data_IF_661239458293
#
_entry.id   IF_661239458293
#
_cell.length_a   1.000
_cell.length_b   1.000
_cell.length_c   1.000
_cell.angle_alpha   90.00
_cell.angle_beta   90.00
_cell.angle_gamma   90.00
#
_symmetry.space_group_name_H-M   'P 1'
#
loop_
_entity.id
_entity.type
_entity.pdbx_description
1 polymer ?
#
# COMPACT_ATOMS: atom_id res chain seq x y z
N UNK A 1 21.78 -6.36 -11.77
CA UNK A 1 21.58 -5.82 -12.76
C UNK A 1 20.01 -5.29 -13.19
N UNK A 2 19.88 -4.22 -12.86
CA UNK A 2 18.09 -4.26 -12.65
C UNK A 2 17.36 -4.63 -14.19
N UNK A 3 16.45 -5.46 -14.18
CA UNK A 3 15.94 -5.70 -15.36
C UNK A 3 15.26 -4.05 -16.16
N UNK A 4 15.04 -4.13 -17.46
CA UNK A 4 14.37 -2.82 -18.07
C UNK A 4 13.44 -2.59 -17.45
N UNK A 5 12.64 -1.79 -16.62
CA UNK A 5 11.22 -1.49 -16.22
C UNK A 5 10.64 -0.26 -17.81
N UNK A 6 9.63 -1.40 -17.98
CA UNK A 6 8.89 -0.43 -19.14
C UNK A 6 7.22 -0.35 -18.34
N UNK A 7 6.94 0.76 -18.99
CA UNK A 7 5.09 0.93 -17.96
C UNK A 7 4.46 0.56 -19.21
N UNK A 8 3.47 -0.48 -19.12
CA UNK A 8 2.61 -1.05 -19.92
C UNK A 8 2.10 -2.01 -19.78
N UNK A 9 0.69 -1.86 -20.35
CA UNK A 9 -0.33 -3.05 -19.95
C UNK A 9 0.03 -4.55 -19.76
N UNK A 10 1.25 -5.41 -21.06
CA UNK A 10 1.70 -6.10 -21.27
C UNK A 10 2.79 -6.60 -19.86
N UNK A 11 3.61 -5.06 -19.62
CA UNK A 11 4.68 -5.74 -18.62
C UNK A 11 4.14 -5.90 -17.30
N UNK A 12 2.98 -5.04 -16.74
CA UNK A 12 2.31 -5.68 -15.53
C UNK A 12 1.57 -6.80 -15.37
N UNK A 13 1.29 -7.27 -16.65
CA UNK A 13 0.02 -8.28 -17.08
C UNK A 13 1.19 -9.87 -17.06
N UNK A 14 2.47 -9.76 -17.60
CA UNK A 14 3.16 -11.28 -17.11
C UNK A 14 4.00 -10.76 -16.12
N UNK A 15 4.13 -9.75 -15.42
CA UNK A 15 4.59 -9.54 -13.70
C UNK A 15 4.06 -10.26 -12.99
N UNK A 16 2.49 -9.90 -13.13
CA UNK A 16 1.25 -10.42 -12.64
C UNK A 16 1.28 -12.01 -12.74
N UNK A 17 1.57 -12.37 -14.16
CA UNK A 17 1.39 -13.98 -14.37
C UNK A 17 2.61 -14.72 -13.57
N UNK A 18 3.34 -13.93 -13.27
CA UNK A 18 4.95 -14.54 -12.55
C UNK A 18 4.60 -15.17 -11.24
N UNK A 19 3.87 -13.80 -10.62
CA UNK A 19 3.54 -14.01 -9.12
C UNK A 19 2.39 -14.50 -8.58
N UNK A 20 1.39 -14.51 -9.53
CA UNK A 20 -0.16 -15.08 -9.20
C UNK A 20 0.41 -16.93 -8.65
N UNK A 21 1.06 -17.69 -9.36
CA UNK A 21 1.18 -18.59 -8.55
C UNK A 21 1.94 -19.21 -7.34
N UNK A 22 2.54 -18.20 -7.18
CA UNK A 22 3.79 -18.06 -6.09
C UNK A 22 2.72 -18.63 -4.80
N UNK A 23 2.82 -19.23 -3.94
CA UNK A 23 2.08 -20.42 -2.94
C UNK A 23 3.28 -19.35 -1.66
N UNK A 24 2.51 -17.57 -1.68
CA UNK A 24 2.76 -16.75 -0.43
C UNK A 24 2.07 -16.86 0.95
N UNK A 25 2.94 -16.75 1.80
CA UNK A 25 1.95 -16.61 3.02
C UNK A 25 2.61 -15.80 4.00
N UNK A 26 2.42 -15.36 5.23
CA UNK A 26 2.55 -14.44 6.45
C UNK A 26 4.76 -14.44 6.47
N UNK A 27 4.82 -15.93 6.23
CA UNK A 27 6.26 -16.24 6.75
C UNK A 27 6.62 -17.60 5.04
N UNK A 28 8.10 -17.74 4.66
CA UNK A 28 8.19 -18.59 3.73
C UNK A 28 9.00 -18.27 2.86
N UNK A 29 9.25 -19.71 1.65
CA UNK A 29 9.99 -18.99 0.44
C UNK A 29 9.10 -18.77 -0.11
N UNK A 30 7.98 -18.41 -0.76
CA UNK A 30 6.92 -18.11 -1.66
C UNK A 30 6.88 -16.70 -1.44
N UNK A 31 7.10 -16.12 -0.34
CA UNK A 31 7.28 -14.15 0.18
C UNK A 31 8.64 -14.14 -0.46
N UNK A 32 9.95 -14.89 -0.03
CA UNK A 32 11.38 -14.45 -0.83
C UNK A 32 10.89 -14.70 -1.95
N UNK A 33 10.27 -15.19 -2.76
CA UNK A 33 10.63 -15.10 -4.41
C UNK A 33 10.18 -14.71 -5.00
N UNK A 34 8.86 -14.00 -4.59
CA UNK A 34 8.13 -12.89 -5.01
C UNK A 34 8.67 -11.57 -4.64
N UNK A 35 9.47 -11.39 -3.03
CA UNK A 35 10.69 -10.38 -3.11
C UNK A 35 11.81 -10.09 -4.14
N UNK A 36 12.46 -11.84 -4.49
CA UNK A 36 13.24 -11.97 -5.83
C UNK A 36 12.50 -11.76 -7.27
N UNK A 37 11.72 -11.19 -7.28
CA UNK A 37 10.96 -11.16 -8.55
C UNK A 37 11.13 -9.44 -8.77
N UNK A 38 10.48 -8.87 -7.63
CA UNK A 38 10.62 -7.26 -7.16
C UNK A 38 11.76 -7.11 -7.35
N UNK A 39 12.60 -7.60 -6.96
CA UNK A 39 14.20 -7.18 -6.87
C UNK A 39 14.93 -6.40 -8.05
N UNK A 40 13.95 -7.53 -8.86
CA UNK A 40 14.47 -7.15 -10.81
C UNK A 40 14.26 -6.03 -11.09
N UNK A 41 13.15 -5.20 -10.78
CA UNK A 41 12.88 -4.03 -11.03
C UNK A 41 12.81 -2.92 -9.90
N UNK A 42 13.04 -3.03 -8.69
CA UNK A 42 13.20 -2.10 -7.72
C UNK A 42 13.70 -2.86 -6.57
N UNK A 43 15.33 -1.78 -6.08
CA UNK A 43 15.89 -2.62 -5.29
C UNK A 43 15.54 -2.72 -4.21
N UNK A 44 15.33 -3.97 -3.35
CA UNK A 44 14.73 -4.04 -2.36
C UNK A 44 15.90 -4.65 -1.16
N UNK A 45 15.79 -3.90 -0.02
CA UNK A 45 16.86 -4.24 0.94
C UNK A 45 15.48 -5.29 2.14
N UNK A 46 16.24 -6.26 2.58
CA UNK A 46 15.26 -6.98 3.24
C UNK A 46 15.75 -7.28 4.60
N UNK A 47 14.56 -7.37 5.53
CA UNK A 47 15.22 -6.97 6.99
C UNK A 47 14.71 -8.52 7.33
N UNK A 48 15.47 -9.32 8.02
CA UNK A 48 14.82 -10.50 8.58
C UNK A 48 14.65 -10.22 10.13
N UNK A 49 13.34 -10.62 10.99
CA UNK A 49 13.31 -10.93 12.11
C UNK A 49 13.37 -12.53 12.58
N UNK A 50 13.75 -13.20 13.59
CA UNK A 50 13.89 -14.30 13.62
C UNK A 50 12.28 -15.11 14.35
N UNK A 51 11.92 -15.90 13.97
CA UNK A 51 10.92 -16.54 14.93
C UNK A 51 11.31 -16.95 16.40
N UNK A 52 9.84 -16.84 16.84
CA UNK A 52 9.60 -16.37 18.99
C UNK A 52 10.31 -14.81 18.76
N UNK A 53 10.83 -14.29 18.13
CA UNK A 53 10.94 -13.01 18.33
C UNK A 53 9.89 -12.42 18.98
N UNK A 54 9.96 -11.66 20.12
CA UNK A 54 8.50 -10.31 20.77
C UNK A 54 8.48 -9.28 20.26
N UNK A 55 7.81 -8.60 19.01
CA UNK A 55 7.47 -7.77 18.51
C UNK A 55 6.45 -7.10 19.04
N UNK A 56 6.46 -6.11 20.03
CA UNK A 56 5.07 -5.75 20.67
C UNK A 56 4.39 -6.77 21.67
N UNK A 57 2.86 -7.21 21.58
CA UNK A 57 2.44 -7.85 22.18
C UNK A 57 2.39 -9.05 21.41
N UNK A 58 2.87 -9.24 19.91
CA UNK A 58 2.97 -10.22 19.01
C UNK A 58 4.01 -11.28 18.82
N UNK A 59 4.71 -12.07 18.46
CA UNK A 59 5.70 -13.25 18.81
C UNK A 59 5.48 -13.79 16.78
N UNK A 60 7.14 -13.04 16.65
CA UNK A 60 7.22 -13.62 14.97
C UNK A 60 7.00 -15.34 15.04
N UNK A 61 6.33 -15.56 14.28
CA UNK A 61 5.96 -16.81 14.25
C UNK A 61 6.91 -18.01 13.48
N UNK A 62 6.52 -19.13 13.76
CA UNK A 62 7.21 -20.40 12.67
C UNK A 62 7.27 -20.24 11.38
N UNK A 63 8.32 -20.42 10.64
CA UNK A 63 8.30 -19.72 8.86
C UNK A 63 7.43 -21.46 8.81
N UNK A 64 6.76 -21.11 7.53
CA UNK A 64 5.77 -22.50 7.00
C UNK A 64 6.49 -22.73 5.79
N UNK A 65 6.57 -24.15 5.29
CA UNK A 65 7.65 -24.28 3.89
C UNK A 65 6.50 -25.06 3.48
N UNK A 66 5.77 -25.32 2.40
CA UNK A 66 4.96 -26.18 2.05
C UNK A 66 5.52 -26.76 0.30
N UNK A 67 5.38 -28.08 0.19
CA UNK A 67 5.98 -28.46 -1.43
C UNK A 67 4.94 -29.75 -1.81
N UNK A 68 4.36 -29.22 -1.15
CA UNK A 68 2.98 -30.50 -1.73
C UNK A 68 1.51 -30.42 -1.02
N UNK A 69 0.56 -30.41 -1.49
CA UNK A 69 -0.83 -30.65 -0.97
C UNK A 69 -1.35 -30.95 -2.31
N UNK A 70 -2.35 -32.63 -1.44
CA UNK A 70 -3.44 -32.96 -2.59
C UNK A 70 -4.29 -33.56 -1.67
N UNK A 71 -5.60 -33.73 -1.99
CA UNK A 71 -6.84 -34.63 -1.87
C UNK A 71 -7.13 -35.43 -2.59
N UNK A 72 -6.89 -37.02 -2.75
CA UNK A 72 -7.35 -37.88 -3.55
C UNK A 72 -8.71 -38.31 -3.08
N UNK A 73 -9.24 -38.68 -4.19
CA UNK A 73 -11.06 -39.75 -3.87
C UNK A 73 -10.61 -41.08 -3.91
N UNK A 74 -11.33 -41.53 -3.60
CA UNK A 74 -11.38 -43.51 -3.71
C UNK A 74 -11.14 -44.05 -4.79
N UNK A 75 -11.30 -43.33 -6.64
CA UNK A 75 -11.22 -43.78 -7.23
C UNK A 75 -9.51 -43.05 -7.76
N UNK A 76 -8.68 -42.40 -7.20
CA UNK A 76 -7.71 -41.85 -7.27
C UNK A 76 -7.76 -40.26 -7.81
N UNK A 77 -9.20 -39.70 -8.17
CA UNK A 77 -9.08 -38.76 -8.50
C UNK A 77 -8.55 -37.44 -7.54
N UNK A 78 -7.58 -36.80 -7.84
CA UNK A 78 -6.73 -35.49 -6.92
C UNK A 78 -8.38 -34.57 -6.84
N UNK A 79 -9.19 -34.77 -5.56
CA UNK A 79 -10.23 -33.28 -5.74
C UNK A 79 -9.61 -32.14 -5.42
N UNK A 80 -8.81 -32.32 -4.63
CA UNK A 80 -8.06 -30.72 -4.22
C UNK A 80 -6.51 -31.04 -4.72
N UNK A 81 -5.67 -30.21 -5.55
CA UNK A 81 -4.11 -29.96 -5.46
C UNK A 81 -3.82 -28.13 -5.69
N UNK A 82 -2.59 -28.36 -4.56
CA UNK A 82 -2.01 -26.78 -4.52
C UNK A 82 -0.89 -26.22 -5.71
N UNK A 83 -1.13 -27.68 -6.69
CA UNK A 83 -0.30 -27.25 -7.77
C UNK A 83 -1.30 -26.71 -9.06
N UNK A 84 -2.70 -26.93 -8.68
CA UNK A 84 -3.65 -26.69 -9.77
C UNK A 84 -3.79 -24.97 -9.60
N UNK A 85 -4.15 -24.99 -7.94
CA UNK A 85 -4.55 -23.58 -7.34
C UNK A 85 -4.68 -23.87 -6.12
N UNK A 86 -3.12 -22.91 -5.53
CA UNK A 86 -2.72 -22.89 -3.95
C UNK A 86 -3.93 -22.17 -3.04
N UNK A 87 -5.04 -21.92 -3.56
CA UNK A 87 -6.18 -22.03 -2.68
C UNK A 87 -6.41 -22.87 -1.80
N UNK A 88 -6.64 -24.48 -2.63
CA UNK A 88 -7.08 -25.59 -2.24
C UNK A 88 -6.54 -26.03 -0.85
N UNK A 89 -5.57 -25.50 -0.53
CA UNK A 89 -4.96 -25.98 0.88
C UNK A 89 -5.17 -24.66 1.66
N UNK A 90 -5.26 -25.33 2.83
CA UNK A 90 -5.58 -23.89 4.28
C UNK A 90 -4.18 -23.20 4.24
N UNK A 91 -4.13 -22.53 4.45
CA UNK A 91 -2.52 -21.58 4.11
C UNK A 91 -1.96 -21.68 5.89
N UNK A 92 -0.85 -22.42 5.76
CA UNK A 92 -0.13 -22.51 7.32
C UNK A 92 -0.68 -23.59 7.59
N UNK A 93 -1.16 -25.01 6.94
CA UNK A 93 -1.20 -26.17 7.30
C UNK A 93 0.10 -27.23 7.90
N UNK A 94 -0.58 -27.57 9.11
CA UNK A 94 0.45 -28.68 9.12
C UNK A 94 0.49 -29.93 8.10
N UNK A 95 1.78 -31.02 8.78
CA UNK A 95 1.64 -31.91 7.86
C UNK A 95 1.12 -32.91 8.02
N UNK A 96 0.76 -33.59 6.97
CA UNK A 96 -0.92 -34.70 6.91
C UNK A 96 -0.16 -35.91 5.76
N UNK A 97 -0.16 -36.89 6.26
CA UNK A 97 -0.53 -38.25 5.36
C UNK A 97 -1.27 -39.65 5.94
N UNK A 98 -2.36 -39.32 5.78
CA UNK A 98 -3.66 -39.79 6.05
C UNK A 98 -4.62 -40.20 5.31
N UNK A 99 -5.21 -41.60 5.52
CA UNK A 99 -6.13 -41.97 4.53
C UNK A 99 -7.51 -42.09 5.85
N UNK A 100 -8.97 -41.50 5.47
CA UNK A 100 -9.82 -41.12 6.10
C UNK A 100 -11.18 -41.22 5.16
N UNK A 101 -12.06 -41.84 6.16
CA UNK A 101 -13.61 -41.66 5.72
C UNK A 101 -14.26 -40.71 5.57
N UNK A 102 -14.87 -40.06 4.70
CA UNK A 102 -15.39 -39.00 4.41
C UNK A 102 -15.98 -38.23 5.19
N UNK A 103 -16.62 -38.87 6.10
CA UNK A 103 -17.87 -38.48 6.96
C UNK A 103 -16.35 -37.59 8.20
N UNK A 104 -15.27 -37.64 8.24
CA UNK A 104 -14.09 -37.59 9.64
C UNK A 104 -13.59 -36.68 8.37
N UNK A 105 -13.53 -36.58 6.96
CA UNK A 105 -12.56 -35.67 6.24
C UNK A 105 -13.76 -34.33 6.66
N UNK A 106 -15.48 -34.42 6.31
CA UNK A 106 -15.70 -33.38 6.34
C UNK A 106 -15.61 -32.68 7.69
N UNK A 107 -15.04 -32.55 8.59
CA UNK A 107 -14.35 -31.36 9.43
C UNK A 107 -13.30 -30.56 9.07
N UNK A 108 -12.30 -30.98 7.82
CA UNK A 108 -11.28 -30.95 7.54
C UNK A 108 -11.79 -29.71 5.84
N UNK A 109 -12.50 -29.47 5.80
CA UNK A 109 -12.88 -29.35 4.26
C UNK A 109 -13.93 -28.15 4.38
N UNK A 110 -13.26 -26.94 3.69
CA UNK A 110 -13.89 -25.94 3.80
C UNK A 110 -14.56 -25.32 2.29
N UNK A 111 -16.05 -25.08 2.34
CA UNK A 111 -16.51 -24.52 1.23
C UNK A 111 -17.15 -23.09 1.67
N UNK A 112 -17.67 -22.22 0.57
CA UNK A 112 -18.93 -21.70 0.99
C UNK A 112 -19.97 -21.65 0.19
N UNK A 113 -21.49 -21.98 0.51
CA UNK A 113 -22.47 -22.64 0.11
C UNK A 113 -22.72 -21.35 -0.79
N UNK A 114 -22.96 -20.19 -0.13
CA UNK A 114 -23.48 -18.45 -0.50
C UNK A 114 -22.69 -18.50 -2.05
N UNK A 115 -21.69 -19.00 -2.43
CA UNK A 115 -20.58 -19.04 -3.43
C UNK A 115 -19.99 -20.38 -3.87
N UNK A 116 -21.13 -20.98 -4.52
CA UNK A 116 -20.95 -22.72 -4.73
C UNK A 116 -19.99 -23.21 -5.80
N UNK A 117 -19.33 -22.22 -6.91
CA UNK A 117 -18.67 -22.72 -7.88
C UNK A 117 -17.12 -21.45 -7.44
N UNK A 118 -17.05 -20.68 -5.92
CA UNK A 118 -15.82 -20.45 -5.63
C UNK A 118 -14.99 -21.11 -4.49
N UNK A 119 -13.69 -20.83 -4.71
CA UNK A 119 -12.91 -22.08 -3.88
C UNK A 119 -12.04 -20.99 -2.45
N UNK A 120 -12.94 -20.68 -1.42
CA UNK A 120 -12.35 -20.15 -0.41
C UNK A 120 -10.96 -19.95 -0.04
N UNK A 121 -10.17 -18.79 0.39
CA UNK A 121 -8.86 -18.49 0.81
C UNK A 121 -8.99 -19.02 2.32
N UNK A 122 -8.46 -20.06 3.15
CA UNK A 122 -8.62 -20.21 4.64
C UNK A 122 -7.26 -20.12 5.41
N UNK A 123 -6.96 -19.25 6.44
CA UNK A 123 -5.91 -19.64 6.77
C UNK A 123 -5.92 -20.14 8.29
N UNK A 124 -4.46 -20.95 9.22
CA UNK A 124 -4.53 -21.29 9.99
C UNK A 124 -2.80 -20.65 11.04
N UNK A 125 -2.63 -19.49 10.71
CA UNK A 125 -1.62 -18.80 11.01
C UNK A 125 -1.22 -18.94 12.61
N UNK A 126 -1.78 -19.16 13.53
CA UNK A 126 -1.95 -18.93 15.26
C UNK A 126 -2.18 -20.33 15.55
N UNK A 127 -2.93 -21.39 15.32
CA UNK A 127 -3.51 -22.64 15.55
C UNK A 127 -3.22 -23.88 14.71
N UNK A 128 -1.98 -24.42 14.94
CA UNK A 128 -1.92 -25.83 14.27
C UNK A 128 -3.45 -26.35 13.70
N UNK A 129 -3.40 -26.60 11.94
CA UNK A 129 -4.74 -27.21 11.81
C UNK A 129 -4.33 -27.64 10.62
N UNK A 130 -4.68 -28.64 9.29
CA UNK A 130 -4.57 -28.94 8.73
C UNK A 130 -6.45 -28.65 7.78
N UNK A 131 -6.41 -28.49 6.69
CA UNK A 131 -6.96 -28.91 5.39
C UNK A 131 -6.78 -28.38 4.10
N UNK A 132 -8.34 -28.96 3.30
CA UNK A 132 -8.71 -28.33 2.14
C UNK A 132 -10.06 -27.29 1.64
N UNK A 133 -10.22 -26.42 0.84
CA UNK A 133 -10.73 -25.74 0.67
C UNK A 133 -11.26 -26.03 -0.87
N UNK A 134 -12.48 -26.19 -0.97
CA UNK A 134 -13.30 -26.64 -2.13
C UNK A 134 -14.38 -25.61 -2.60
N UNK A 135 -14.61 -25.83 -3.92
CA UNK A 135 -15.95 -25.11 -4.46
C UNK A 135 -17.27 -26.25 -3.52
N UNK A 136 -18.07 -25.39 -3.08
CA UNK A 136 -19.18 -26.31 -2.37
C UNK A 136 -19.88 -26.94 -3.73
N UNK A 137 -19.84 -26.99 -4.74
CA UNK A 137 -20.57 -28.07 -5.82
C UNK A 137 -19.37 -29.15 -5.97
N UNK A 138 -18.04 -28.96 -5.41
CA UNK A 138 -17.09 -30.28 -5.46
C UNK A 138 -17.40 -30.89 -4.23
N UNK A 139 -17.66 -29.73 -3.33
CA UNK A 139 -17.77 -30.83 -1.79
C UNK A 139 -19.02 -31.49 -1.97
N UNK A 140 -20.08 -30.98 -2.32
CA UNK A 140 -21.63 -31.91 -2.35
C UNK A 140 -21.42 -33.42 -3.13
N UNK A 141 -20.59 -33.38 -4.25
CA UNK A 141 -20.28 -34.32 -5.39
C UNK A 141 -19.21 -35.17 -5.20
N UNK A 142 -18.83 -35.12 -3.83
CA UNK A 142 -18.00 -35.90 -2.88
C UNK A 142 -18.82 -37.32 -2.50
N UNK A 143 -18.24 -38.58 -3.49
CA UNK A 143 -18.66 -39.68 -3.30
C UNK A 143 -18.32 -40.53 -1.88
N UNK A 144 -19.29 -41.13 -1.04
CA UNK A 144 -18.57 -41.97 0.04
C UNK A 144 -17.36 -43.45 -0.18
N UNK A 145 -16.59 -43.19 0.52
CA UNK A 145 -15.24 -43.71 0.89
C UNK A 145 -13.86 -43.18 1.58
N UNK A 146 -12.85 -44.02 0.70
CA UNK A 146 -11.93 -43.68 1.80
C UNK A 146 -10.62 -42.35 1.19
N UNK A 147 -10.82 -41.27 1.64
CA UNK A 147 -9.31 -40.28 0.49
C UNK A 147 -8.34 -40.33 2.04
N UNK A 148 -7.51 -40.39 0.54
CA UNK A 148 -6.11 -39.63 0.88
C UNK A 148 -5.68 -38.32 0.93
N UNK A 149 -5.90 -37.55 2.55
CA UNK A 149 -5.22 -36.43 2.20
C UNK A 149 -3.84 -36.38 2.80
N UNK A 150 -3.07 -35.65 1.78
CA UNK A 150 -1.60 -35.31 1.75
C UNK A 150 -1.37 -33.88 1.49
N UNK A 151 -0.64 -33.32 3.31
CA UNK A 151 -0.08 -32.00 3.03
C UNK A 151 1.64 -32.22 3.51
N UNK A 152 2.45 -31.86 2.15
CA UNK A 152 4.10 -32.14 2.56
C UNK A 152 4.49 -30.58 3.00
N UNK A 153 4.27 -30.45 4.56
CA UNK A 153 4.53 -28.85 4.80
C UNK A 153 5.63 -28.99 6.45
N UNK A 154 6.19 -28.13 6.41
CA UNK A 154 6.71 -28.04 7.81
C UNK A 154 7.23 -26.92 7.85
N UNK A 155 7.18 -26.38 9.63
CA UNK A 155 7.32 -25.23 10.22
C UNK A 155 8.48 -25.31 10.54
N UNK A 156 9.68 -24.12 10.84
CA UNK A 156 11.08 -24.05 10.63
C UNK A 156 11.25 -22.71 11.13
N UNK A 157 12.31 -22.79 12.28
CA UNK A 157 12.60 -21.49 12.94
C UNK A 157 13.16 -21.17 11.90
N UNK A 158 12.77 -19.67 11.40
CA UNK A 158 13.24 -18.87 10.19
C UNK A 158 13.10 -17.73 10.53
N UNK A 159 12.31 -16.44 9.42
CA UNK A 159 12.18 -15.25 9.58
C UNK A 159 10.89 -15.14 9.04
N UNK A 160 10.49 -13.85 9.63
CA UNK A 160 9.72 -12.83 8.94
C UNK A 160 10.43 -11.64 8.42
N UNK A 161 10.59 -11.89 7.10
CA UNK A 161 10.79 -10.96 5.99
C UNK A 161 10.80 -9.55 5.97
N UNK A 162 10.90 -8.60 5.52
CA UNK A 162 10.29 -7.49 5.30
C UNK A 162 11.33 -6.50 4.31
N UNK A 163 10.79 -6.32 3.56
CA UNK A 163 11.31 -5.60 2.03
C UNK A 163 10.55 -3.88 1.98
N UNK A 164 12.35 -2.96 1.88
CA UNK A 164 12.16 -2.10 1.90
C UNK A 164 12.65 -1.26 1.00
N UNK A 165 12.32 -0.14 0.33
CA UNK A 165 13.50 0.74 -1.03
C UNK A 165 13.35 1.86 -0.35
N UNK A 166 14.55 2.89 -0.27
CA UNK A 166 14.10 4.41 -0.01
C UNK A 166 14.50 5.29 -1.21
N UNK A 167 13.91 6.14 -1.80
CA UNK A 167 14.39 7.42 -2.55
C UNK A 167 14.07 8.50 -1.66
N UNK A 168 15.59 9.17 -1.48
CA UNK A 168 16.20 9.88 -0.85
C UNK A 168 15.70 11.22 -1.45
N UNK A 169 15.03 12.40 -0.73
CA UNK A 169 14.54 14.03 -1.38
C UNK A 169 15.43 14.60 -0.76
N UNK A 170 14.91 15.94 -0.87
CA UNK A 170 15.92 17.08 -0.45
C UNK A 170 15.99 16.96 1.23
N UNK A 171 14.77 16.93 1.43
CA UNK A 171 14.08 16.67 3.04
C UNK A 171 14.75 15.09 3.95
N UNK A 172 14.75 15.27 5.03
CA UNK A 172 14.63 13.47 5.76
C UNK A 172 13.29 13.23 6.19
N UNK A 173 11.99 14.39 6.09
CA UNK A 173 10.99 14.42 6.56
C UNK A 173 10.50 12.52 5.22
N UNK A 174 9.52 11.84 6.24
CA UNK A 174 9.63 10.81 5.14
C UNK A 174 8.01 10.37 5.21
N UNK A 175 7.65 10.05 4.15
CA UNK A 175 5.99 9.33 3.22
C UNK A 175 6.28 7.88 3.12
N UNK A 176 5.76 7.07 3.89
CA UNK A 176 5.69 5.97 3.63
C UNK A 176 4.71 5.43 2.69
N UNK A 177 4.96 4.45 1.58
CA UNK A 177 3.98 3.85 0.79
C UNK A 177 4.22 1.90 0.98
N UNK A 178 3.17 1.41 1.35
CA UNK A 178 3.35 0.01 1.79
C UNK A 178 2.09 -0.62 1.15
N UNK A 179 2.40 -1.56 1.38
CA UNK A 179 1.52 -3.19 0.37
C UNK A 179 2.03 -4.13 1.39
N UNK A 180 1.06 -5.41 0.84
CA UNK A 180 1.30 -6.06 1.95
C UNK A 180 1.30 -7.14 0.65
N UNK A 181 1.68 -8.47 1.03
CA UNK A 181 2.26 -9.51 0.11
C UNK A 181 2.67 -10.71 0.72
N UNK A 182 1.20 -11.40 1.83
CA UNK A 182 1.81 -12.34 2.02
C UNK A 182 0.19 -13.51 1.83
N UNK A 183 -0.88 -12.67 0.66
CA UNK A 183 -2.06 -13.67 0.24
C UNK A 183 -1.62 -14.31 -0.90
N UNK A 184 -1.55 -15.93 -1.03
CA UNK A 184 -1.17 -16.35 -2.33
C UNK A 184 -1.60 -16.32 -3.84
N UNK A 185 -3.04 -16.95 -4.25
CA UNK A 185 -2.85 -16.69 -5.79
C UNK A 185 -4.39 -16.58 -5.73
N UNK A 186 -4.23 -14.97 -5.50
CA UNK A 186 -5.88 -14.23 -5.76
C UNK A 186 -4.85 -12.60 -6.35
N UNK A 187 -5.79 -12.02 -7.31
CA UNK A 187 -5.32 -10.71 -7.85
C UNK A 187 -5.68 -9.60 -6.83
N UNK A 188 -6.83 -8.93 -6.81
CA UNK A 188 -7.42 -7.84 -6.35
C UNK A 188 -6.71 -7.47 -4.56
N UNK A 189 -6.86 -8.72 -3.86
CA UNK A 189 -5.98 -9.15 -2.62
C UNK A 189 -5.28 -10.34 -2.97
N UNK A 190 -4.21 -9.77 -3.16
CA UNK A 190 -3.44 -9.22 -2.88
C UNK A 190 -2.24 -7.99 -4.16
N UNK A 191 -2.19 -8.85 -4.57
CA UNK A 191 -1.31 -8.56 -5.56
C UNK A 191 -1.56 -6.62 -6.45
N UNK A 192 -2.33 -6.90 -6.83
CA UNK A 192 -3.31 -5.33 -6.94
C UNK A 192 -2.10 -4.05 -6.28
N UNK A 193 -2.12 -4.31 -4.83
CA UNK A 193 -1.31 -3.53 -4.17
C UNK A 193 -0.01 -3.04 -4.23
N UNK A 194 0.90 -4.58 -4.18
CA UNK A 194 2.67 -4.55 -4.35
C UNK A 194 2.93 -4.08 -6.09
N UNK A 195 1.79 -4.70 -7.04
CA UNK A 195 1.89 -4.05 -8.20
C UNK A 195 1.96 -2.45 -8.61
N UNK A 196 1.01 -1.85 -8.12
CA UNK A 196 0.68 -0.19 -7.80
C UNK A 196 1.65 0.51 -7.61
N UNK A 197 2.22 -0.15 -6.25
CA UNK A 197 3.66 -0.03 -5.49
C UNK A 197 4.75 0.37 -6.17
N UNK A 198 5.36 -1.13 -6.97
CA UNK A 198 6.08 -0.87 -7.98
C UNK A 198 6.50 0.30 -9.27
N UNK A 199 4.71 0.82 -9.27
CA UNK A 199 4.38 1.63 -10.38
C UNK A 199 4.89 2.96 -9.70
N UNK A 200 4.48 3.01 -8.57
CA UNK A 200 4.65 4.66 -8.08
C UNK A 200 6.27 4.75 -7.66
N UNK A 201 6.81 3.55 -7.46
CA UNK A 201 8.28 3.66 -6.93
C UNK A 201 9.22 4.26 -8.28
N UNK A 202 8.75 3.40 -9.54
CA UNK A 202 9.18 4.12 -10.72
C UNK A 202 8.78 5.48 -11.24
N UNK A 203 7.88 5.76 -10.97
CA UNK A 203 7.29 7.15 -11.29
C UNK A 203 7.81 8.11 -10.25
N UNK A 204 7.79 8.37 -9.25
CA UNK A 204 8.79 8.93 -8.45
C UNK A 204 9.81 9.00 -8.15
N UNK A 205 10.67 7.84 -9.14
CA UNK A 205 12.27 7.64 -9.17
C UNK A 205 12.53 8.79 -10.17
N UNK A 206 11.39 9.60 -10.99
CA UNK A 206 11.83 9.77 -13.05
C UNK A 206 11.37 11.32 -12.46
N UNK A 207 10.95 11.82 -10.99
CA UNK A 207 10.57 13.03 -10.52
C UNK A 207 11.98 13.63 -10.74
N UNK A 208 12.16 15.32 -11.29
CA UNK A 208 13.25 15.84 -11.31
C UNK A 208 13.87 16.38 -9.51
N UNK A 209 12.73 16.80 -8.68
CA UNK A 209 12.97 16.88 -7.22
C UNK A 209 12.25 16.42 -6.74
N UNK A 210 12.12 16.01 -5.48
CA UNK A 210 11.48 15.16 -4.35
C UNK A 210 11.65 15.98 -2.82
N UNK A 211 10.69 16.64 -2.88
CA UNK A 211 11.03 17.03 -0.76
C UNK A 211 10.49 16.39 0.05
N UNK A 212 10.36 15.77 0.20
CA UNK A 212 10.15 14.51 0.47
C UNK A 212 10.81 12.65 0.42
N UNK A 213 11.51 12.18 0.98
CA UNK A 213 12.12 10.96 1.48
C UNK A 213 11.02 10.07 1.45
N UNK A 214 10.91 9.28 0.02
CA UNK A 214 9.89 7.80 0.08
C UNK A 214 10.32 6.93 0.44
N UNK A 215 9.64 6.36 1.07
CA UNK A 215 10.09 5.07 1.67
C UNK A 215 8.77 3.94 1.18
N UNK A 216 9.26 2.73 0.28
CA UNK A 216 8.37 2.06 0.19
C UNK A 216 8.74 0.38 0.36
N UNK A 217 7.52 -0.14 1.07
CA UNK A 217 7.26 -1.41 2.21
C UNK A 217 6.61 -2.93 1.34
N UNK A 218 7.18 -3.35 1.51
CA UNK A 218 6.30 -4.54 1.32
C UNK A 218 6.63 -5.89 2.61
N UNK A 219 5.80 -6.34 3.27
CA UNK A 219 5.26 -7.64 4.13
C UNK A 219 4.20 -8.29 4.16
N UNK A 220 4.17 -9.23 5.33
CA UNK A 220 2.95 -9.48 5.50
C UNK A 220 2.05 -8.94 6.49
N UNK A 221 0.59 -8.93 5.76
CA UNK A 221 -0.35 -8.34 6.57
C UNK A 221 -0.20 -8.41 8.10
N UNK A 222 -0.58 -7.35 8.99
CA UNK A 222 -0.27 -7.17 10.57
C UNK A 222 0.76 -7.36 10.64
N UNK A 223 1.37 -8.86 10.86
CA UNK A 223 2.27 -9.24 11.69
C UNK A 223 3.53 -8.58 10.88
N UNK A 224 3.65 -8.28 9.75
CA UNK A 224 4.59 -7.69 8.45
C UNK A 224 4.52 -6.05 9.03
N UNK A 225 3.45 -5.28 9.23
CA UNK A 225 3.31 -4.17 9.57
C UNK A 225 4.38 -3.82 11.15
N UNK A 226 3.51 -5.06 12.22
CA UNK A 226 4.30 -4.48 13.48
C UNK A 226 5.89 -4.72 12.90
N UNK A 227 6.42 -6.18 12.24
CA UNK A 227 8.07 -6.11 12.03
C UNK A 227 8.72 -4.80 11.50
N UNK A 228 7.89 -3.95 10.37
CA UNK A 228 8.48 -2.89 10.04
C UNK A 228 8.04 -1.90 11.09
N UNK A 229 7.18 -1.72 11.64
CA UNK A 229 7.00 -0.60 12.99
C UNK A 229 8.20 -1.13 13.92
N UNK A 230 8.64 -2.63 14.42
CA UNK A 230 9.39 -2.70 15.18
C UNK A 230 10.28 -2.20 14.98
N UNK A 231 11.11 -2.27 13.38
CA UNK A 231 12.56 -2.13 13.10
C UNK A 231 12.58 0.03 12.95
N UNK A 232 11.45 0.33 12.71
CA UNK A 232 11.93 1.81 12.28
C UNK A 232 10.60 2.61 13.04
N UNK A 233 10.22 2.40 13.97
CA UNK A 233 9.17 3.56 14.51
C UNK A 233 9.40 4.67 15.27
N UNK A 234 11.06 4.48 15.72
CA UNK A 234 12.11 5.49 16.10
C UNK A 234 12.19 6.70 14.98
N UNK A 235 12.32 6.22 13.73
CA UNK A 235 12.61 6.70 12.57
C UNK A 235 11.33 7.60 12.38
N UNK A 236 10.20 6.72 12.24
CA UNK A 236 9.17 7.33 11.84
C UNK A 236 8.37 8.46 12.89
N UNK A 237 8.51 8.33 13.90
CA UNK A 237 8.48 9.19 14.88
C UNK A 237 9.12 10.76 14.88
N UNK A 238 10.42 10.69 14.05
CA UNK A 238 11.21 11.76 13.65
C UNK A 238 10.63 12.23 12.57
N UNK A 239 10.31 11.72 11.72
CA UNK A 239 10.49 11.85 9.91
C UNK A 239 9.43 11.79 9.19
N UNK A 240 7.83 10.80 9.82
CA UNK A 240 6.95 10.41 9.15
C UNK A 240 6.29 11.93 9.04
N UNK A 241 5.91 11.98 7.99
CA UNK A 241 4.55 12.86 7.67
C UNK A 241 3.36 12.78 7.30
N UNK A 242 3.27 11.90 6.16
CA UNK A 242 2.58 10.67 5.77
C UNK A 242 2.66 9.48 5.54
N UNK A 243 1.28 8.94 5.61
CA UNK A 243 1.98 7.18 5.16
C UNK A 243 0.53 7.12 4.29
N UNK A 244 0.70 5.88 3.50
CA UNK A 244 -0.49 5.52 2.28
C UNK A 244 -0.31 3.73 2.45
N UNK A 245 -1.26 3.09 2.92
CA UNK A 245 -1.42 1.72 2.51
C UNK A 245 -2.13 1.42 1.12
N UNK A 246 -1.63 0.91 0.16
CA UNK A 246 -1.88 0.38 -1.05
C UNK A 246 -2.56 -1.31 -1.10
N UNK A 247 -3.83 -1.40 -1.13
CA UNK A 247 -4.45 -2.18 -1.14
C UNK A 247 -6.04 -2.38 -2.14
N UNK A 248 -5.91 -3.59 -2.67
CA UNK A 248 -6.84 -3.76 -3.24
C UNK A 248 -7.95 -2.53 -4.23
N UNK A 249 -6.81 -2.08 -5.42
CA UNK A 249 -6.39 -1.47 -5.56
C UNK A 249 -6.91 -1.31 -7.53
N UNK A 250 -7.17 -2.58 -7.64
CA UNK A 250 -7.99 -3.38 -9.27
C UNK A 250 -9.46 -3.20 -8.87
N UNK A 251 -9.94 -3.88 -10.00
CA UNK A 251 -11.59 -3.60 -10.12
C UNK A 251 -11.93 -2.57 -10.84
N UNK A 252 -13.97 -2.79 -10.85
CA UNK A 252 -14.44 -2.27 -11.77
C UNK A 252 -14.65 -0.82 -11.52
N UNK A 253 -14.82 -0.02 -9.96
CA UNK A 253 -15.26 0.93 -9.52
C UNK A 253 -14.34 1.66 -10.25
N UNK A 254 -14.43 3.25 -10.19
CA UNK A 254 -13.37 4.25 -10.83
C UNK A 254 -13.38 4.87 -10.01
N UNK A 255 -13.64 5.48 -9.14
CA UNK A 255 -12.66 6.15 -7.90
C UNK A 255 -11.72 5.01 -6.79
N UNK A 256 -10.81 6.11 -6.21
CA UNK A 256 -10.51 5.55 -5.36
C UNK A 256 -10.81 5.95 -4.01
N UNK A 257 -11.18 4.76 -2.79
CA UNK A 257 -11.72 5.38 -1.81
C UNK A 257 -10.29 5.57 -0.50
N UNK A 258 -10.27 6.53 0.10
CA UNK A 258 -9.24 7.03 0.90
C UNK A 258 -9.69 6.77 2.59
N UNK A 259 -9.57 5.71 2.80
CA UNK A 259 -9.19 6.06 4.69
C UNK A 259 -8.66 6.79 5.35
N UNK A 260 -9.05 7.51 5.99
CA UNK A 260 -8.13 8.87 6.60
C UNK A 260 -7.45 8.12 7.41
N UNK A 261 -6.44 8.39 8.47
CA UNK A 261 -5.76 8.83 9.79
C UNK A 261 -6.48 8.64 10.83
N UNK A 262 -6.85 7.95 11.67
CA UNK A 262 -6.69 8.05 12.77
C UNK A 262 -7.26 9.57 13.40
N UNK A 263 -6.50 10.35 13.32
CA UNK A 263 -6.36 11.72 14.45
C UNK A 263 -6.92 13.06 12.66
N UNK A 264 -6.88 12.40 12.01
CA UNK A 264 -7.74 13.17 10.83
C UNK A 264 -6.62 14.53 10.59
N UNK A 265 -5.85 14.25 10.43
CA UNK A 265 -4.98 15.89 10.65
C UNK A 265 -3.50 15.41 10.14
N UNK A 266 -3.23 14.56 9.49
CA UNK A 266 -1.81 14.48 8.68
C UNK A 266 -1.54 15.33 7.27
N UNK A 267 -0.59 15.58 6.82
CA UNK A 267 -0.88 16.21 5.71
C UNK A 267 -1.56 15.94 4.55
N UNK A 268 -1.06 14.43 4.49
CA UNK A 268 -1.90 13.68 3.47
C UNK A 268 -3.46 13.42 3.81
N UNK A 269 -3.97 13.42 4.97
CA UNK A 269 -5.73 13.57 5.02
C UNK A 269 -6.39 14.53 4.99
N UNK A 270 -5.59 16.02 4.86
CA UNK A 270 -5.97 17.25 4.69
C UNK A 270 -5.80 17.88 3.62
N UNK A 271 -4.75 16.95 2.63
CA UNK A 271 -4.77 17.37 1.14
C UNK A 271 -5.71 16.53 0.65
N UNK A 272 -6.14 15.05 1.15
CA UNK A 272 -7.05 14.82 0.27
C UNK A 272 -8.73 15.42 0.35
N UNK A 273 -8.95 16.04 1.62
CA UNK A 273 -9.80 16.91 1.77
C UNK A 273 -10.52 17.54 1.00
N UNK A 274 -8.90 18.63 0.81
CA UNK A 274 -8.81 19.71 -0.26
C UNK A 274 -8.72 19.17 -1.69
N UNK A 275 -8.20 18.42 -2.32
CA UNK A 275 -7.91 17.95 -3.86
C UNK A 275 -9.53 17.15 -3.92
N UNK A 276 -10.38 16.94 -3.16
CA UNK A 276 -11.75 16.79 -3.60
C UNK A 276 -12.58 17.90 -3.71
N UNK A 277 -12.52 18.75 -2.85
CA UNK A 277 -13.17 20.19 -3.07
C UNK A 277 -12.53 20.36 -4.71
N UNK A 278 -11.59 20.53 -5.08
CA UNK A 278 -11.37 21.10 -6.22
C UNK A 278 -11.07 19.82 -7.43
N UNK A 279 -12.18 18.69 -7.13
CA UNK A 279 -12.62 17.86 -8.63
C UNK A 279 -11.36 16.84 -8.73
N UNK A 280 -10.67 16.15 -7.46
CA UNK A 280 -10.27 14.97 -7.98
C UNK A 280 -10.87 13.99 -8.21
N UNK A 281 -11.72 13.70 -7.86
CA UNK A 281 -13.08 12.75 -8.34
C UNK A 281 -12.42 11.39 -6.86
N UNK A 282 -12.36 11.97 -5.91
CA UNK A 282 -11.84 10.36 -4.88
C UNK A 282 -13.29 10.34 -3.88
N UNK A 283 -13.18 9.59 -3.15
CA UNK A 283 -14.40 9.23 -1.57
C UNK A 283 -13.02 9.12 -0.92
N UNK A 284 -13.89 9.75 0.71
CA UNK A 284 -12.73 9.88 1.62
C UNK A 284 -13.83 8.85 2.56
N UNK A 285 -13.31 8.49 3.62
CA UNK A 285 -13.85 7.84 4.47
C UNK A 285 -13.04 7.78 6.09
N UNK A 286 -13.84 8.18 6.96
CA UNK A 286 -13.67 7.83 8.34
C UNK A 286 -12.38 6.76 8.66
N UNK A 287 -11.57 6.97 9.40
CA UNK A 287 -10.71 6.23 10.20
C UNK A 287 -12.12 4.63 11.01
N UNK A 288 -11.87 2.95 10.76
CA UNK A 288 -12.38 2.01 11.53
C UNK A 288 -11.10 1.42 11.88
N UNK A 289 -11.07 0.73 13.30
CA UNK A 289 -9.96 -0.49 13.51
C UNK A 289 -10.63 -1.31 13.02
N UNK A 290 -11.94 -1.47 12.77
CA UNK A 290 -13.17 -2.91 12.75
C UNK A 290 -12.94 -3.56 11.10
N UNK A 291 -12.67 -2.48 10.32
CA UNK A 291 -12.30 -2.69 8.60
C UNK A 291 -11.03 -2.21 7.84
N UNK A 292 -10.65 -2.79 6.87
CA UNK A 292 -9.33 -1.90 5.89
C UNK A 292 -8.28 -3.22 6.78
N UNK A 293 -6.93 -2.47 6.71
CA UNK A 293 -5.56 -3.50 6.71
C UNK A 293 -4.49 -2.97 7.59
N UNK A 294 -3.49 -2.58 7.44
CA UNK A 294 -2.18 -2.18 8.18
C UNK A 294 -2.43 -0.85 9.04
N UNK A 295 -3.10 0.02 8.35
CA UNK A 295 -3.59 1.56 8.64
C UNK A 295 -4.30 0.95 10.56
N UNK A 296 -4.46 0.40 10.66
CA UNK A 296 -4.65 0.33 12.16
C UNK A 296 -3.40 -0.09 12.92
N UNK A 297 -2.04 -0.75 12.11
CA UNK A 297 -1.27 -0.83 13.37
C UNK A 297 -0.35 0.57 13.86
N UNK A 298 -0.40 1.35 12.23
CA UNK A 298 0.66 2.23 12.56
C UNK A 298 -0.50 3.92 12.91
N UNK A 299 -1.75 3.31 13.30
CA UNK A 299 -2.42 4.43 13.51
C UNK A 299 -2.83 3.76 15.50
N UNK A 300 -2.58 2.76 15.54
CA UNK A 300 -2.35 2.65 16.94
C UNK A 300 -2.39 3.53 18.18
N UNK A 301 -2.71 3.20 19.15
CA UNK A 301 -2.72 4.36 20.56
C UNK A 301 -1.07 4.76 20.96
N UNK A 302 -0.43 4.37 21.12
CA UNK A 302 0.80 4.51 21.20
C UNK A 302 2.17 4.42 19.81
N UNK A 303 1.25 4.71 18.43
CA UNK A 303 2.01 5.17 17.19
C UNK A 303 1.41 6.47 17.11
N UNK A 304 0.18 6.34 16.36
CA UNK A 304 -0.27 7.68 16.08
C UNK A 304 0.25 7.91 14.81
N UNK A 305 0.59 7.08 14.11
CA UNK A 305 1.33 7.76 12.59
C UNK A 305 0.28 7.83 11.69
N UNK A 306 0.14 9.32 11.02
CA UNK A 306 -0.59 9.57 9.96
C UNK A 306 -0.29 8.49 8.58
N UNK A 307 -0.94 7.90 8.84
CA UNK A 307 -0.78 6.88 7.91
C UNK A 307 -2.39 6.54 7.03
N UNK A 308 -2.89 6.84 6.07
CA UNK A 308 -4.34 6.21 5.33
C UNK A 308 -4.07 4.91 5.00
N UNK A 309 -4.91 4.35 4.78
CA UNK A 309 -5.32 3.45 3.34
C UNK A 309 -5.78 4.10 2.09
N UNK A 310 -5.74 3.35 1.06
CA UNK A 310 -6.16 3.24 -0.29
C UNK A 310 -6.67 2.18 -0.71
N UNK A 311 -8.28 1.85 -1.45
CA UNK A 311 -8.55 0.90 -2.01
C UNK A 311 -9.72 1.20 -3.38
N UNK A 312 -9.49 0.78 -4.07
CA UNK A 312 -10.72 0.81 -5.43
C UNK A 312 -11.91 -0.10 -5.28
N UNK A 313 -11.95 -1.32 -4.54
CA UNK A 313 -12.83 -2.25 -4.26
C UNK A 313 -12.03 -2.46 -2.33
N UNK A 314 -12.61 -1.62 -1.89
CA UNK A 314 -12.66 -1.95 -0.53
C UNK A 314 -13.12 -3.28 0.08
N UNK A 315 -12.59 -3.63 1.52
CA UNK A 315 -12.60 -5.08 1.40
C UNK A 315 -14.26 -6.05 1.99
N UNK A 316 -15.24 -4.60 1.90
CA UNK A 316 -16.79 -5.15 2.23
C UNK A 316 -17.47 -4.70 0.81
N UNK A 317 -16.68 -4.24 0.00
CA UNK A 317 -17.16 -4.08 -1.41
C UNK A 317 -17.94 -4.90 -2.31
N UNK A 318 -16.80 -6.01 -2.62
CA UNK A 318 -16.97 -6.73 -3.93
C UNK A 318 -17.26 -8.48 -3.32
N UNK A 319 -17.70 -9.04 -4.21
CA UNK A 319 -17.93 -10.24 -3.84
C UNK A 319 -16.98 -11.72 -3.72
N UNK A 320 -16.11 -11.43 -4.85
CA UNK A 320 -14.55 -11.98 -5.36
C UNK A 320 -13.61 -12.33 -3.63
N UNK A 321 -13.76 -11.00 -3.18
CA UNK A 321 -12.86 -11.44 -2.03
C UNK A 321 -12.84 -12.69 -1.15
N UNK A 322 -11.07 -13.14 -0.87
CA UNK A 322 -11.05 -13.90 -0.44
C UNK A 322 -11.30 -15.49 -0.67
N UNK A 323 -11.47 -15.46 -2.31
CA UNK A 323 -11.98 -16.43 -2.91
C UNK A 323 -10.75 -16.84 -4.73
N UNK A 324 -11.17 -17.72 -4.91
CA UNK A 324 -10.50 -18.07 -6.50
C UNK A 324 -11.21 -16.80 -7.86
N UNK A 325 -12.39 -16.58 -7.09
CA UNK A 325 -13.00 -15.87 -8.31
C UNK A 325 -12.06 -14.42 -8.12
N UNK A 326 -11.11 -14.37 -7.19
CA UNK A 326 -10.05 -12.87 -7.24
C UNK A 326 -9.38 -12.79 -7.74
N UNK A 327 -9.57 -13.04 -9.24
CA UNK A 327 -8.79 -13.34 -10.67
C UNK A 327 -7.78 -12.48 -10.88
N UNK A 328 -7.52 -12.05 -12.40
CA UNK A 328 -6.47 -10.86 -13.23
C UNK A 328 -7.95 -10.77 -14.07
N UNK A 329 -8.96 -10.86 -14.31
CA UNK A 329 -9.93 -10.75 -15.16
C UNK A 329 -10.74 -9.66 -14.20
N UNK A 330 -11.08 -9.75 -12.65
CA UNK A 330 -11.42 -8.95 -11.82
C UNK A 330 -10.80 -8.00 -11.84
N UNK A 331 -9.70 -7.86 -11.46
CA UNK A 331 -8.91 -7.07 -11.11
C UNK A 331 -8.34 -6.05 -12.21
N UNK A 332 -7.92 -6.70 -13.26
CA UNK A 332 -7.88 -5.42 -14.14
C UNK A 332 -6.52 -5.03 -14.07
N UNK A 333 -5.34 -5.46 -15.47
CA UNK A 333 -4.62 -4.26 -15.86
C UNK A 333 -4.54 -2.98 -15.84
N UNK A 334 -5.66 -2.13 -16.45
CA UNK A 334 -6.12 -1.37 -16.75
C UNK A 334 -6.54 -0.16 -15.41
N UNK A 335 -7.87 -0.92 -14.62
CA UNK A 335 -7.33 -0.23 -13.18
C UNK A 335 -6.61 -0.10 -12.61
N UNK A 336 -5.31 -0.79 -12.98
CA UNK A 336 -3.89 -0.87 -11.75
C UNK A 336 -3.57 0.40 -12.16
N UNK A 337 -3.08 0.38 -13.99
CA UNK A 337 -2.25 1.88 -14.35
C UNK A 337 -3.16 2.82 -13.94
N UNK A 338 -4.70 2.82 -13.80
CA UNK A 338 -5.49 4.52 -13.40
C UNK A 338 -5.02 4.09 -12.05
N UNK A 339 -4.67 3.84 -11.03
CA UNK A 339 -4.30 3.45 -9.76
C UNK A 339 -3.29 4.40 -9.81
N UNK A 340 -2.58 4.05 -10.03
CA UNK A 340 -0.94 4.43 -10.29
C UNK A 340 -1.07 6.22 -10.85
N UNK A 341 -1.89 6.27 -11.67
CA UNK A 341 -1.62 7.60 -12.36
C UNK A 341 -2.69 8.21 -11.26
N UNK A 342 -3.86 8.29 -10.68
CA UNK A 342 -4.55 8.93 -9.70
C UNK A 342 -3.62 8.98 -8.34
N UNK A 343 -2.78 7.86 -8.06
CA UNK A 343 -2.02 8.51 -7.07
C UNK A 343 -0.74 9.25 -7.14
N UNK A 344 -0.07 9.25 -8.12
CA UNK A 344 1.02 10.00 -8.60
C UNK A 344 0.51 11.19 -8.46
N UNK A 345 -0.54 11.69 -9.20
CA UNK A 345 -1.25 13.15 -9.05
C UNK A 345 -1.44 13.58 -7.97
N UNK A 346 -2.01 12.82 -6.62
CA UNK A 346 -2.02 13.38 -5.54
C UNK A 346 -0.39 13.06 -4.34
N UNK A 347 0.03 12.46 -5.31
CA UNK A 347 1.88 12.55 -4.63
C UNK A 347 2.68 13.88 -4.88
N UNK A 348 2.30 14.62 -6.25
CA UNK A 348 2.53 15.21 -7.07
C UNK A 348 2.13 17.29 -6.77
N UNK A 349 0.88 16.75 -5.79
CA UNK A 349 0.04 17.75 -5.32
C UNK A 349 0.34 18.21 -4.14
N UNK A 350 1.12 16.61 -2.97
CA UNK A 350 2.08 16.85 -1.75
C UNK A 350 3.16 17.02 -2.01
N UNK A 351 3.73 16.83 -2.94
CA UNK A 351 5.12 17.82 -3.23
C UNK A 351 4.99 19.61 -3.22
N UNK A 352 3.91 19.83 -3.27
CA UNK A 352 3.65 20.95 -3.39
C UNK A 352 3.21 21.35 -1.94
N UNK A 353 3.05 20.68 -0.91
CA UNK A 353 2.49 20.99 0.58
C UNK A 353 3.41 20.80 2.01
N UNK A 354 3.94 22.07 2.54
CA UNK A 354 4.60 21.61 4.07
C UNK A 354 4.14 22.64 4.38
N UNK A 355 4.86 22.79 5.58
CA UNK A 355 5.05 24.19 6.42
C UNK A 355 6.31 24.64 6.55
N UNK A 356 6.04 25.90 6.35
CA UNK A 356 7.41 26.75 5.60
C UNK A 356 7.77 28.11 6.89
N UNK A 357 8.87 28.56 6.63
CA UNK A 357 9.21 29.45 7.73
C UNK A 357 9.95 30.44 6.75
N UNK A 358 9.28 31.75 6.92
CA UNK A 358 9.43 32.99 5.78
C UNK A 358 10.94 33.70 7.25
N UNK A 359 11.96 33.68 5.98
CA UNK A 359 13.21 33.77 6.37
C UNK A 359 13.28 35.73 6.99
N UNK A 360 12.05 36.13 6.40
CA UNK A 360 12.22 37.91 6.81
C UNK A 360 10.83 38.18 7.12
N UNK A 361 10.08 37.66 8.80
CA UNK A 361 9.18 38.12 8.67
C UNK A 361 8.88 39.21 9.56
N UNK A 362 9.46 40.26 9.70
CA UNK A 362 9.40 41.77 9.81
C UNK A 362 9.04 42.05 8.51
N UNK A 363 7.84 42.65 8.53
CA UNK A 363 7.25 43.42 7.76
C UNK A 363 7.51 42.28 6.17
N UNK A 364 7.07 43.04 4.69
CA UNK A 364 7.37 42.30 3.31
C UNK A 364 8.82 42.64 3.15
N UNK A 365 9.41 41.58 2.63
CA UNK A 365 10.86 41.47 1.71
C UNK A 365 10.27 42.87 0.48
N UNK A 366 11.44 43.34 0.45
CA UNK A 366 11.38 44.32 -0.76
C UNK A 366 11.53 42.94 -2.22
N UNK A 367 10.53 43.07 -2.37
CA UNK A 367 10.37 41.65 -3.94
C UNK A 367 10.99 42.15 -5.27
N UNK A 368 10.92 43.34 -5.56
CA UNK A 368 11.65 44.10 -6.61
C UNK A 368 13.19 43.54 -7.07
N UNK A 369 14.08 43.51 -5.98
CA UNK A 369 14.99 43.35 -5.81
C UNK A 369 15.60 42.05 -6.49
N UNK A 370 14.55 41.35 -5.89
CA UNK A 370 14.83 39.75 -6.28
C UNK A 370 13.87 39.35 -7.53
N UNK A 371 13.23 40.33 -8.41
CA UNK A 371 12.88 39.91 -9.43
C UNK A 371 11.48 39.33 -9.09
N UNK A 372 10.18 39.32 -8.08
CA UNK A 372 9.78 39.13 -7.69
C UNK A 372 8.24 39.87 -7.60
N UNK A 373 8.69 40.97 -8.61
CA UNK A 373 7.57 42.15 -8.24
C UNK A 373 7.56 42.56 -9.67
N UNK A 374 6.45 43.14 -10.14
CA UNK A 374 6.28 43.48 -11.54
C UNK A 374 6.83 45.04 -11.57
N UNK A 375 7.81 45.52 -12.39
CA UNK A 375 8.73 46.82 -12.21
C UNK A 375 7.52 48.28 -12.85
N UNK A 376 6.40 47.51 -13.52
CA UNK A 376 5.84 48.25 -14.75
C UNK A 376 4.04 48.25 -14.15
N UNK A 377 3.49 49.25 -14.05
CA UNK A 377 1.86 49.22 -13.43
C UNK A 377 0.94 49.42 -14.64
N UNK A 378 1.06 48.60 -15.61
CA UNK A 378 0.39 48.63 -16.51
C UNK A 378 -0.79 47.38 -16.53
N UNK A 379 -2.01 47.90 -17.40
CA UNK A 379 -3.58 46.90 -16.93
C UNK A 379 -3.24 46.31 -18.49
N UNK A 380 -3.27 44.79 -18.38
CA UNK A 380 -3.27 43.65 -19.25
C UNK A 380 -3.72 42.41 -18.81
N UNK A 381 -4.03 41.58 -20.11
CA UNK A 381 -4.72 39.93 -19.24
C UNK A 381 -3.13 39.21 -18.79
N UNK A 382 -2.16 39.64 -19.20
CA UNK A 382 -0.87 39.18 -19.21
C UNK A 382 -0.38 39.81 -16.95
N UNK A 383 -1.08 40.90 -17.09
CA UNK A 383 -0.86 41.44 -15.47
C UNK A 383 -1.45 40.44 -14.72
N UNK A 384 -2.48 39.84 -15.53
CA UNK A 384 -3.78 39.75 -13.98
C UNK A 384 -3.18 38.34 -14.02
N UNK A 385 -2.24 37.31 -14.75
CA UNK A 385 -1.72 36.51 -14.02
C UNK A 385 -0.63 36.97 -13.27
N UNK A 386 0.57 38.02 -13.85
CA UNK A 386 1.13 38.70 -12.65
C UNK A 386 0.43 39.04 -11.39
N UNK A 387 -0.42 39.42 -11.13
CA UNK A 387 -1.15 40.00 -10.20
C UNK A 387 -1.65 38.52 -9.67
N UNK A 388 -1.96 37.65 -10.10
CA UNK A 388 -2.24 35.95 -9.15
C UNK A 388 -1.13 35.58 -8.33
N UNK A 389 0.16 35.49 -9.49
CA UNK A 389 1.37 35.12 -8.99
C UNK A 389 2.01 36.22 -7.84
N UNK A 390 1.74 36.91 -7.62
CA UNK A 390 2.22 38.33 -6.83
C UNK A 390 1.16 38.21 -5.46
N UNK A 391 0.16 37.76 -5.47
CA UNK A 391 -0.72 37.77 -4.53
C UNK A 391 -0.30 36.41 -3.38
N UNK A 392 -0.33 35.62 -4.45
CA UNK A 392 -0.08 33.86 -4.14
C UNK A 392 1.92 34.32 -2.81
N UNK A 393 2.79 34.58 -3.91
CA UNK A 393 3.62 35.07 -3.34
C UNK A 393 3.46 35.99 -1.65
N UNK A 394 2.74 36.38 -1.90
CA UNK A 394 2.52 37.57 -0.58
C UNK A 394 1.73 36.46 0.49
N UNK A 395 0.97 36.08 0.05
CA UNK A 395 0.02 35.02 1.16
C UNK A 395 0.84 33.71 1.49
N UNK A 396 2.10 33.28 0.86
CA UNK A 396 2.70 32.31 1.27
C UNK A 396 3.73 33.18 2.31
N UNK A 397 4.33 34.07 2.06
CA UNK A 397 5.21 34.89 2.95
C UNK A 397 4.46 35.34 4.16
N UNK A 398 3.15 36.01 3.92
CA UNK A 398 2.69 36.11 5.24
C UNK A 398 2.06 35.06 6.22
N UNK A 399 1.87 34.38 5.33
CA UNK A 399 1.19 32.99 6.17
C UNK A 399 2.19 32.04 7.17
N UNK A 400 3.35 32.13 6.28
CA UNK A 400 4.64 31.07 6.60
C UNK A 400 5.26 31.73 7.99
N UNK A 401 4.41 31.53 9.19
CA UNK A 401 5.01 31.86 9.95
C UNK A 401 5.70 29.99 11.06
N UNK A 402 5.41 29.13 10.41
CA UNK A 402 5.86 27.74 10.80
C UNK A 402 4.35 27.40 11.73
N UNK A 403 3.24 28.04 11.85
CA UNK A 403 1.88 27.23 11.97
C UNK A 403 1.17 26.99 10.63
N UNK A 404 0.88 27.64 9.77
CA UNK A 404 -0.01 27.07 8.41
C UNK A 404 0.78 26.56 7.52
N UNK A 405 0.28 25.26 7.17
CA UNK A 405 0.97 24.44 6.04
C UNK A 405 0.53 25.33 4.80
N UNK A 406 0.94 25.26 3.29
CA UNK A 406 0.42 25.19 1.95
C UNK A 406 -0.76 25.22 2.01
N UNK A 407 -1.56 23.75 2.62
CA UNK A 407 -3.00 23.60 2.23
C UNK A 407 -3.68 24.93 2.98
N UNK A 408 -3.47 25.24 4.23
CA UNK A 408 -4.07 26.15 4.67
C UNK A 408 -4.33 27.42 3.45
N UNK A 409 -3.51 27.87 3.22
CA UNK A 409 -3.28 29.30 2.75
C UNK A 409 -3.60 29.03 1.46
N UNK A 410 -3.88 27.93 0.30
CA UNK A 410 -4.35 27.47 -0.17
C UNK A 410 -6.05 27.62 -0.46
N UNK A 411 -6.18 27.28 0.74
CA UNK A 411 -8.07 26.95 1.32
C UNK A 411 -7.99 28.21 1.14
N UNK A 412 -7.20 29.68 2.20
CA UNK A 412 -7.87 31.01 2.47
C UNK A 412 -8.15 31.55 0.85
N UNK A 413 -7.34 31.35 0.28
CA UNK A 413 -7.07 31.61 -1.45
C UNK A 413 -8.40 31.52 -2.19
N UNK A 414 -8.84 30.18 -1.47
CA UNK A 414 -9.77 29.46 -2.57
C UNK A 414 -8.91 28.82 -3.94
N UNK A 415 -7.88 28.63 -3.76
CA UNK A 415 -7.40 28.00 -5.25
C UNK A 415 -6.33 26.47 -4.58
N UNK A 416 -6.23 25.42 -5.72
CA UNK A 416 -5.56 24.08 -5.86
C UNK A 416 -4.33 24.68 -5.09
N UNK A 417 -4.20 23.85 -4.35
CA UNK A 417 -2.54 23.57 -4.11
C UNK A 417 -1.87 23.87 -5.02
N UNK A 418 -1.72 22.92 -5.99
CA UNK A 418 -0.69 23.06 -7.24
C UNK A 418 -0.74 24.52 -7.89
N UNK A 419 -1.32 25.29 -7.35
CA UNK A 419 -0.95 26.51 -8.39
C UNK A 419 0.21 27.50 -7.57
N UNK A 420 0.44 27.25 -6.47
CA UNK A 420 1.11 27.69 -5.86
C UNK A 420 2.74 26.94 -6.55
N UNK A 421 2.76 26.14 -7.07
CA UNK A 421 4.17 25.60 -7.08
C UNK A 421 5.08 26.63 -8.04
N UNK A 422 4.63 27.95 -8.95
CA UNK A 422 5.80 28.52 -9.44
C UNK A 422 6.31 29.45 -8.33
N UNK A 423 5.10 29.96 -7.36
CA UNK A 423 5.42 30.96 -6.34
C UNK A 423 6.52 30.47 -5.31
N UNK A 424 6.21 28.98 -5.08
CA UNK A 424 7.32 28.62 -4.28
C UNK A 424 8.19 28.35 -4.66
N UNK A 425 8.68 27.58 -6.02
CA UNK A 425 10.15 27.55 -6.71
C UNK A 425 10.50 29.00 -6.73
N UNK A 426 9.68 30.04 -6.92
CA UNK A 426 10.88 31.38 -6.72
C UNK A 426 11.34 32.10 -5.21
N UNK A 427 10.38 31.28 -4.66
CA UNK A 427 10.33 31.93 -3.08
C UNK A 427 11.55 31.07 -2.16
N UNK A 428 11.44 29.41 -2.54
CA UNK A 428 12.55 28.91 -2.26
C UNK A 428 14.07 28.90 -3.14
N UNK A 429 14.29 28.92 -4.15
CA UNK A 429 15.06 29.84 -4.93
C UNK A 429 15.77 31.01 -4.26
N UNK A 430 15.04 32.29 -3.99
CA UNK A 430 15.48 33.25 -3.32
C UNK A 430 16.09 32.87 -1.67
N UNK A 431 16.01 32.10 -1.04
CA UNK A 431 15.88 31.69 0.23
C UNK A 431 15.10 32.53 1.29
N UNK A 432 13.60 32.73 0.72
CA UNK A 432 12.55 33.82 1.33
C UNK A 432 11.52 32.95 2.29
N UNK A 433 12.17 31.54 1.90
CA UNK A 433 10.70 30.18 2.36
C UNK A 433 11.79 29.46 2.55
N UNK A 434 11.81 29.06 3.55
CA UNK A 434 12.54 27.20 4.22
C UNK A 434 11.61 26.28 4.56
N UNK A 435 11.58 25.43 4.19
CA UNK A 435 10.64 24.10 4.74
C UNK A 435 10.94 23.79 6.63
N UNK A 436 9.78 24.08 7.25
CA UNK A 436 10.05 23.71 8.86
C UNK A 436 10.92 22.44 8.98
N UNK A 437 11.76 22.04 9.46
CA UNK A 437 12.32 21.14 10.08
C UNK A 437 11.29 20.04 11.13
N UNK A 438 10.79 19.36 11.05
CA UNK A 438 9.71 17.92 12.19
C UNK A 438 10.01 18.13 13.04
N UNK A 439 11.41 18.01 13.09
CA UNK A 439 12.03 17.93 14.84
C UNK A 439 12.09 19.21 15.96
N UNK A 440 11.79 20.49 15.02
CA UNK A 440 11.56 21.57 15.98
C UNK A 440 10.23 21.57 16.57
N UNK A 441 9.36 20.56 17.45
CA UNK A 441 8.16 21.10 17.78
C UNK A 441 8.30 21.02 19.43
#
# INVERSE_FOLDING_TARGET
MTQTYTESEQFYSDLYDKLFPILRSITGPGLRQSYDIFSQYMPLEISSIKTGTQIFDWQVPQEWHCSEAYLEAPDGTRVADMHRLNLEVVNYSEAVDKILPLDELQNHLYSLPEQPTAIPYVTSYYKKRWGFCLSQQARDSLPEGNYRAVVKSQFVDGNLDIAQTILEGDSKQEVLLSSYLCHPSMANNELSGPLVLLGLYHRIKKWPKRRYTYRFALHPETIGSLGLLHLEHKNFSKNMVAGLIINCVGGKQQELTFKHSRNDNGLLDKLLYHLNDHGHGHRNISFCPLSGSDERQYNAPGFQFPVCCVSRSFHDGYSQYHTSLDDKEYMGIKPLLDSIDKLERIFLEMEQTTVFENQYPYGEPQLSDRGLYPTLSFFSEERKKQVDELNQIKMLLHYSDGEYDTIDIANKMGIPVSDFKVALEKLEAQKLLIMKDHSRR
#
